data_IF_311282995185
#
_entry.id   IF_311282995185
#
_cell.length_a   1.000
_cell.length_b   1.000
_cell.length_c   1.000
_cell.angle_alpha   90.00
_cell.angle_beta   90.00
_cell.angle_gamma   90.00
#
_symmetry.space_group_name_H-M   'P 1'
#
loop_
_entity.id
_entity.type
_entity.pdbx_description
1 polymer ?
#
# COMPACT_ATOMS: atom_id res chain seq x y z
N UNK A 1 18.94 -8.20 31.82
CA UNK A 1 18.43 -9.49 30.89
C UNK A 1 18.16 -8.19 29.47
N UNK A 2 19.60 -8.58 28.38
CA UNK A 2 19.25 -8.40 27.05
C UNK A 2 17.67 -8.00 26.35
N UNK A 3 17.67 -6.88 26.52
CA UNK A 3 16.27 -6.84 25.18
C UNK A 3 16.15 -6.86 24.35
N UNK A 4 15.60 -7.81 23.57
CA UNK A 4 15.57 -8.81 22.03
C UNK A 4 14.54 -9.30 21.96
N UNK A 5 14.03 -8.42 20.40
CA UNK A 5 12.57 -8.86 19.79
C UNK A 5 12.61 -9.36 18.91
N UNK A 6 11.79 -10.26 18.19
CA UNK A 6 12.02 -10.60 16.95
C UNK A 6 10.75 -10.21 16.06
N UNK A 7 11.18 -9.32 15.12
CA UNK A 7 10.41 -9.07 13.61
C UNK A 7 10.37 -10.10 12.49
N UNK A 8 9.05 -10.54 12.45
CA UNK A 8 8.71 -11.33 11.13
C UNK A 8 7.99 -10.77 9.84
N UNK A 9 9.17 -10.72 9.05
CA UNK A 9 8.93 -10.02 7.43
C UNK A 9 9.83 -8.81 7.57
N UNK A 10 10.66 -8.50 6.49
CA UNK A 10 11.23 -7.43 6.30
C UNK A 10 10.14 -6.58 5.06
N UNK A 11 9.34 -6.51 5.15
CA UNK A 11 7.80 -5.71 4.23
C UNK A 11 7.92 -4.11 4.86
N UNK A 12 7.14 -3.19 4.51
CA UNK A 12 7.19 -1.99 4.92
C UNK A 12 6.63 -1.71 6.23
N UNK A 13 5.95 -2.65 7.18
CA UNK A 13 5.73 -2.35 8.35
C UNK A 13 6.90 -3.13 9.39
N UNK A 14 7.14 -4.14 8.94
CA UNK A 14 8.47 -4.72 9.64
C UNK A 14 9.92 -4.71 9.56
N UNK A 15 10.00 -3.63 8.64
CA UNK A 15 11.18 -2.73 8.05
C UNK A 15 11.31 -1.56 9.28
N UNK A 16 9.65 -0.52 9.06
CA UNK A 16 9.88 0.29 9.86
C UNK A 16 9.81 -0.18 11.41
N UNK A 17 9.38 -1.27 12.15
CA UNK A 17 9.52 -1.71 13.02
C UNK A 17 10.79 -1.57 13.62
N UNK A 18 11.61 -2.82 13.07
CA UNK A 18 13.12 -3.28 13.17
C UNK A 18 13.54 -1.74 13.40
N UNK A 19 13.61 -1.35 12.34
CA UNK A 19 14.57 0.53 12.66
C UNK A 19 14.18 1.14 13.92
N UNK A 20 12.78 1.27 14.41
CA UNK A 20 12.38 2.19 15.79
C UNK A 20 12.72 1.37 16.40
N UNK A 21 12.69 0.07 16.69
CA UNK A 21 13.34 -0.75 17.90
C UNK A 21 14.72 -0.99 18.24
N UNK A 22 15.25 -0.90 17.11
CA UNK A 22 16.79 -0.61 16.76
C UNK A 22 17.30 0.78 17.81
N UNK A 23 16.79 1.73 16.57
CA UNK A 23 17.49 3.47 16.89
C UNK A 23 16.83 3.50 18.70
N UNK A 24 16.36 2.91 18.99
CA UNK A 24 15.81 2.94 20.63
C UNK A 24 16.90 1.88 21.47
N UNK A 25 17.84 1.54 20.78
CA UNK A 25 18.92 0.21 21.32
C UNK A 25 18.53 -1.15 21.94
N UNK A 26 16.95 -1.28 21.00
CA UNK A 26 16.56 -2.96 21.25
C UNK A 26 17.72 -3.54 20.31
N UNK A 27 17.72 -4.65 20.80
CA UNK A 27 18.44 -6.13 19.90
C UNK A 27 17.24 -6.65 18.93
N UNK A 28 17.12 -6.18 17.23
CA UNK A 28 15.97 -7.05 17.18
C UNK A 28 16.62 -8.44 16.01
N UNK A 29 16.26 -8.98 16.21
CA UNK A 29 16.16 -10.28 15.23
C UNK A 29 14.89 -10.28 13.49
N UNK A 30 15.35 -9.62 12.85
CA UNK A 30 14.63 -9.62 11.58
C UNK A 30 14.90 -11.16 10.44
N UNK A 31 13.59 -11.45 10.81
CA UNK A 31 13.11 -12.90 9.46
C UNK A 31 12.57 -12.58 8.40
N UNK A 32 13.49 -12.90 7.32
CA UNK A 32 12.64 -12.39 5.97
C UNK A 32 12.83 -13.85 5.17
N UNK A 33 12.20 -14.29 4.26
CA UNK A 33 12.10 -15.43 4.48
C UNK A 33 12.31 -15.23 2.46
N UNK A 34 11.98 -14.05 1.96
CA UNK A 34 12.17 -13.87 0.34
C UNK A 34 13.59 -14.43 -0.50
N UNK A 35 15.20 -14.81 0.39
CA UNK A 35 15.80 -14.96 -0.19
C UNK A 35 15.92 -16.46 -0.34
N UNK A 36 15.29 -17.40 0.39
CA UNK A 36 15.19 -18.98 0.10
C UNK A 36 13.70 -19.04 -0.90
N UNK A 37 12.59 -18.70 -0.10
CA UNK A 37 11.45 -18.97 -1.21
C UNK A 37 10.75 -17.51 -1.04
N UNK A 38 9.93 -16.75 -2.71
CA UNK A 38 9.67 -15.81 -2.65
C UNK A 38 8.39 -15.87 -3.14
N UNK A 39 7.43 -15.03 -2.83
CA UNK A 39 6.14 -15.27 -2.76
C UNK A 39 5.77 -14.62 -4.16
N UNK A 40 4.59 -15.38 -4.36
CA UNK A 40 3.71 -14.84 -6.77
C UNK A 40 4.51 -13.01 -6.09
N UNK A 41 4.17 -12.37 -5.44
CA UNK A 41 4.19 -10.72 -6.19
C UNK A 41 5.64 -10.38 -5.96
N UNK A 42 6.56 -11.08 -5.43
CA UNK A 42 8.13 -10.60 -4.85
C UNK A 42 8.92 -10.52 -6.33
N UNK A 43 9.57 -9.96 -6.72
CA UNK A 43 10.36 -10.14 -7.78
C UNK A 43 11.78 -9.62 -7.18
N UNK A 44 12.08 -8.90 -6.31
CA UNK A 44 13.64 -8.67 -6.21
C UNK A 44 13.74 -9.24 -4.54
N UNK A 45 15.17 -9.55 -3.98
CA UNK A 45 15.49 -9.43 -2.79
C UNK A 45 15.74 -8.34 -1.75
N UNK A 46 14.84 -7.63 -2.20
CA UNK A 46 15.18 -5.99 -1.19
C UNK A 46 14.01 -6.01 -0.33
N UNK A 47 14.38 -5.41 0.68
CA UNK A 47 13.41 -5.33 1.63
C UNK A 47 12.15 -4.43 1.62
N UNK A 48 11.32 -4.23 2.25
CA UNK A 48 9.81 -3.12 1.66
C UNK A 48 10.01 -3.22 0.04
N UNK A 49 9.95 -4.02 -0.65
CA UNK A 49 9.42 -4.56 -2.03
C UNK A 49 7.69 -3.89 -2.33
N UNK A 50 7.57 -2.97 -3.08
CA UNK A 50 6.82 -2.16 -3.47
C UNK A 50 6.07 -3.03 -5.11
N UNK A 51 4.99 -3.94 -4.12
CA UNK A 51 4.52 -4.60 -5.06
C UNK A 51 3.39 -5.00 -6.26
N UNK A 52 2.62 -3.61 -5.44
CA UNK A 52 1.34 -2.98 -6.37
C UNK A 52 1.56 -1.81 -7.26
N UNK A 53 1.83 -1.09 -6.53
CA UNK A 53 2.37 0.32 -7.17
C UNK A 53 3.23 1.11 -6.86
N UNK A 54 3.95 2.17 -6.84
CA UNK A 54 5.11 2.59 -6.81
C UNK A 54 4.86 3.64 -6.09
N UNK A 55 3.52 4.03 -5.63
CA UNK A 55 2.83 5.78 -4.92
C UNK A 55 2.37 5.19 -3.65
N UNK A 56 2.28 5.99 -2.61
CA UNK A 56 2.15 5.82 -1.70
C UNK A 56 0.94 6.60 -1.15
N UNK A 57 0.24 6.91 -2.55
CA UNK A 57 -0.94 7.65 -2.49
C UNK A 57 -0.61 9.16 -2.07
N UNK A 58 -1.29 10.42 -1.89
CA UNK A 58 -1.80 11.57 -2.18
C UNK A 58 -0.63 12.11 -1.19
N UNK A 59 0.18 12.89 -1.44
CA UNK A 59 0.81 13.64 0.11
C UNK A 59 0.24 14.99 0.24
N UNK A 60 -0.89 15.48 -0.20
CA UNK A 60 -1.72 16.74 -0.02
C UNK A 60 -2.42 16.20 1.79
N UNK A 61 -2.30 16.95 2.73
CA UNK A 61 -3.06 17.45 3.57
C UNK A 61 -4.77 17.04 3.76
N UNK A 62 -4.86 17.23 2.73
CA UNK A 62 -6.69 17.79 2.81
C UNK A 62 -6.68 16.03 1.76
N UNK A 63 -6.09 14.82 1.89
CA UNK A 63 -5.96 13.48 1.89
C UNK A 63 -6.01 12.95 3.33
N UNK A 64 -6.31 12.36 3.78
CA UNK A 64 -5.80 11.07 4.94
C UNK A 64 -4.44 10.68 4.76
N UNK A 65 -4.20 9.90 3.35
CA UNK A 65 -2.95 9.50 3.35
C UNK A 65 -1.72 10.33 3.29
N UNK A 66 -2.11 12.13 2.82
CA UNK A 66 -1.02 13.22 3.44
C UNK A 66 -0.94 13.04 5.05
N UNK A 67 -2.03 13.24 5.30
CA UNK A 67 -2.33 12.90 6.91
C UNK A 67 -1.54 12.16 7.39
N UNK A 68 -1.44 11.01 7.23
CA UNK A 68 -1.00 9.79 7.94
C UNK A 68 0.50 10.04 7.26
N UNK A 69 0.78 10.64 6.39
CA UNK A 69 2.39 10.69 6.16
C UNK A 69 3.30 11.62 6.81
N UNK A 70 2.26 12.62 7.14
CA UNK A 70 2.59 14.25 7.79
C UNK A 70 3.12 13.56 9.17
N UNK A 71 1.98 12.79 9.85
CA UNK A 71 2.33 12.53 11.39
C UNK A 71 3.50 11.13 11.65
N UNK A 72 3.78 10.79 10.49
CA UNK A 72 4.87 9.49 10.45
C UNK A 72 6.00 10.52 10.42
N UNK A 73 6.33 11.53 9.12
CA UNK A 73 7.30 12.51 9.54
C UNK A 73 7.47 12.90 10.68
N UNK A 74 6.38 13.29 11.34
CA UNK A 74 6.39 14.20 12.65
C UNK A 74 7.01 12.53 14.18
N UNK A 75 6.55 11.75 13.83
CA UNK A 75 7.19 10.42 14.71
C UNK A 75 8.64 10.29 14.35
N UNK A 76 9.37 10.54 12.88
CA UNK A 76 10.70 10.22 12.64
C UNK A 76 11.02 8.77 11.98
N UNK A 77 9.26 8.58 10.97
CA UNK A 77 9.49 7.24 10.22
C UNK A 77 10.59 7.12 9.18
N UNK A 78 11.04 6.08 9.17
CA UNK A 78 12.87 5.76 8.22
C UNK A 78 12.37 5.70 7.08
N UNK A 79 11.22 4.68 6.65
CA UNK A 79 10.78 4.88 5.30
C UNK A 79 10.11 5.80 4.95
N UNK A 80 9.48 6.27 5.36
CA UNK A 80 8.75 7.85 4.76
C UNK A 80 9.91 8.86 4.39
N UNK A 81 10.79 8.92 5.47
CA UNK A 81 12.50 9.54 4.63
C UNK A 81 12.88 9.41 3.61
N UNK A 82 12.97 7.79 3.57
CA UNK A 82 13.49 7.07 2.56
C UNK A 82 12.59 7.31 1.07
N UNK A 83 11.17 7.43 1.07
CA UNK A 83 10.42 7.67 0.01
C UNK A 83 10.07 9.24 -0.13
N UNK A 84 10.57 10.18 0.20
CA UNK A 84 10.50 11.29 0.27
C UNK A 84 12.34 11.78 -0.37
N UNK A 85 13.41 11.25 -0.12
CA UNK A 85 14.52 10.81 -0.82
C UNK A 85 14.41 10.55 -2.46
N UNK A 86 13.78 9.60 -2.69
CA UNK A 86 13.20 8.75 -3.78
C UNK A 86 12.13 9.25 -4.82
N UNK A 87 11.65 10.33 -4.49
CA UNK A 87 10.65 10.71 -4.97
C UNK A 87 10.93 10.69 -6.60
N UNK A 88 9.60 10.17 -7.63
CA UNK A 88 9.63 10.79 -8.67
C UNK A 88 8.42 11.49 -9.07
N UNK A 89 8.33 12.16 -10.26
CA UNK A 89 6.79 13.30 -10.81
C UNK A 89 5.55 12.08 -11.02
N UNK A 90 5.04 12.79 -10.02
CA UNK A 90 3.19 11.84 -9.80
C UNK A 90 2.54 12.85 -9.42
N UNK A 91 3.09 14.51 -9.63
CA UNK A 91 1.59 14.92 -9.46
C UNK A 91 1.75 15.79 -7.73
N UNK A 92 0.26 15.17 -7.26
CA UNK A 92 0.04 15.32 -5.67
C UNK A 92 0.75 14.07 -4.87
N UNK A 93 0.88 13.14 -5.73
CA UNK A 93 1.24 11.65 -5.07
C UNK A 93 2.61 11.81 -4.70
N UNK A 94 2.54 10.87 -3.34
CA UNK A 94 4.40 10.50 -2.91
C UNK A 94 4.35 9.35 -4.24
N UNK A 95 5.08 9.29 -5.01
CA UNK A 95 5.10 8.39 -6.16
C UNK A 95 6.91 8.22 -5.44
N UNK A 96 7.39 6.94 -5.96
CA UNK A 96 8.87 6.73 -5.78
C UNK A 96 9.37 5.72 -6.79
N UNK A 97 10.84 5.70 -7.11
CA UNK A 97 11.60 5.09 -7.79
C UNK A 97 11.71 3.93 -6.80
N UNK A 98 10.74 3.11 -7.62
CA UNK A 98 10.82 1.26 -6.88
C UNK A 98 11.57 0.83 -6.12
N UNK A 99 12.90 0.72 -6.95
CA UNK A 99 14.13 0.49 -6.71
C UNK A 99 14.88 0.74 -5.49
N UNK A 100 15.08 1.87 -5.96
CA UNK A 100 15.84 3.15 -4.88
C UNK A 100 15.57 2.64 -3.82
N UNK A 101 13.90 3.24 -3.68
CA UNK A 101 13.24 3.02 -2.53
C UNK A 101 14.06 1.46 -1.64
N UNK A 102 13.59 0.80 -2.00
CA UNK A 102 13.50 -0.85 -1.33
C UNK A 102 15.32 -0.99 -1.04
N UNK A 103 16.26 -0.82 -2.25
CA UNK A 103 17.60 -0.99 -1.93
C UNK A 103 17.56 0.20 -0.83
N UNK A 104 17.82 1.37 -0.73
CA UNK A 104 18.11 2.43 0.19
C UNK A 104 17.78 1.70 1.28
N UNK A 105 16.24 1.22 2.14
CA UNK A 105 15.76 0.59 2.93
C UNK A 105 16.88 -0.47 3.56
N UNK A 106 16.79 -1.62 2.25
CA UNK A 106 17.70 -2.72 2.82
C UNK A 106 19.03 -2.48 3.03
N UNK A 107 19.72 -1.58 2.50
CA UNK A 107 20.95 -1.14 3.27
C UNK A 107 21.30 -0.54 4.25
N UNK A 108 20.16 0.71 4.63
CA UNK A 108 20.13 1.09 6.44
C UNK A 108 19.96 -0.28 7.03
N UNK A 109 18.96 -1.25 6.96
CA UNK A 109 18.93 -1.87 7.91
C UNK A 109 19.86 -3.47 8.10
N UNK A 110 20.88 -2.92 6.95
CA UNK A 110 21.78 -4.66 7.12
C UNK A 110 22.68 -3.75 7.82
N UNK A 111 23.01 -2.23 7.80
CA UNK A 111 24.06 -1.52 8.45
C UNK A 111 24.04 -1.26 10.21
N UNK A 112 22.68 -1.42 10.65
CA UNK A 112 22.73 -0.91 11.75
C UNK A 112 22.88 -2.27 12.68
N UNK A 113 23.80 -1.81 13.57
CA UNK A 113 24.20 -2.94 14.42
C UNK A 113 23.12 -3.64 15.76
N UNK A 114 22.38 -3.37 15.54
CA UNK A 114 21.10 -4.09 16.91
C UNK A 114 20.52 -4.50 15.80
N UNK A 115 20.48 -4.89 14.40
CA UNK A 115 19.43 -6.16 13.50
C UNK A 115 20.80 -6.84 13.02
N UNK A 116 19.92 -7.96 13.74
CA UNK A 116 20.23 -9.49 13.23
C UNK A 116 19.51 -9.75 12.06
N UNK A 117 19.78 -9.72 11.03
CA UNK A 117 19.17 -10.26 9.60
C UNK A 117 19.02 -12.08 9.81
N UNK A 118 18.15 -12.36 9.58
CA UNK A 118 18.13 -14.04 9.91
C UNK A 118 16.76 -14.16 8.44
N UNK A 119 17.67 -14.98 7.28
CA UNK A 119 17.08 -14.67 5.74
C UNK A 119 16.61 -16.64 5.63
N UNK A 120 15.09 -16.82 6.67
CA UNK A 120 14.39 -18.08 6.92
C UNK A 120 13.31 -17.48 6.89
N UNK A 121 12.40 -18.43 6.51
CA UNK A 121 10.75 -18.42 6.81
C UNK A 121 11.04 -18.62 8.46
N UNK A 122 10.29 -18.10 8.98
CA UNK A 122 9.52 -18.20 10.36
C UNK A 122 8.74 -18.92 10.77
N UNK A 123 8.68 -20.37 11.43
CA UNK A 123 7.36 -21.24 11.65
C UNK A 123 6.78 -21.22 12.91
N UNK A 124 8.08 -20.64 14.14
CA UNK A 124 7.51 -21.26 15.25
C UNK A 124 7.64 -19.70 16.39
N UNK A 125 6.57 -19.30 17.12
CA UNK A 125 6.48 -18.68 17.88
C UNK A 125 7.02 -18.41 19.23
N UNK A 126 8.16 -18.10 20.06
CA UNK A 126 8.25 -18.70 20.66
C UNK A 126 7.62 -17.93 21.84
N UNK A 127 7.28 -18.67 23.24
CA UNK A 127 6.52 -18.10 24.18
C UNK A 127 7.49 -17.17 25.41
N UNK A 128 8.73 -16.94 25.13
CA UNK A 128 9.86 -16.15 26.20
C UNK A 128 10.49 -14.98 25.43
N UNK A 129 9.80 -14.83 24.40
CA UNK A 129 10.43 -13.71 23.65
C UNK A 129 9.55 -12.85 22.84
N UNK A 130 9.55 -11.53 22.87
CA UNK A 130 8.83 -10.87 22.41
C UNK A 130 8.76 -11.06 20.60
N UNK A 131 7.64 -11.41 19.97
CA UNK A 131 7.39 -11.06 18.59
C UNK A 131 6.62 -10.37 17.97
N UNK A 132 6.88 -9.06 16.83
CA UNK A 132 6.27 -8.47 15.99
C UNK A 132 6.19 -9.46 14.74
N UNK A 133 4.71 -9.95 14.54
CA UNK A 133 4.07 -10.46 13.11
C UNK A 133 3.76 -9.25 11.94
N UNK A 134 4.96 -9.15 11.09
CA UNK A 134 4.53 -7.90 9.89
C UNK A 134 4.64 -8.85 8.86
N UNK A 135 4.04 -10.22 8.63
CA UNK A 135 4.50 -10.72 7.49
C UNK A 135 3.47 -10.58 6.19
N UNK A 136 2.96 -9.67 6.68
CA UNK A 136 1.93 -8.99 5.24
C UNK A 136 1.21 -10.12 4.79
N UNK A 137 0.46 -9.62 3.73
CA UNK A 137 -0.82 -10.11 2.64
C UNK A 137 -0.55 -12.07 2.29
N UNK A 138 0.96 -11.92 2.07
CA UNK A 138 1.47 -13.01 1.72
C UNK A 138 2.22 -13.99 2.73
N UNK A 139 1.83 -13.96 3.88
CA UNK A 139 2.35 -14.57 5.27
C UNK A 139 1.90 -16.57 4.56
N UNK A 140 3.22 -16.46 4.69
CA UNK A 140 3.57 -18.42 4.61
C UNK A 140 2.65 -18.89 5.06
N UNK A 141 2.28 -20.43 4.46
CA UNK A 141 1.17 -21.46 4.90
C UNK A 141 1.18 -21.89 6.72
N UNK A 142 2.78 -22.21 6.78
CA UNK A 142 3.31 -22.63 8.01
C UNK A 142 3.03 -21.42 8.85
N UNK A 143 3.73 -20.29 8.92
CA UNK A 143 3.30 -18.88 9.94
C UNK A 143 1.83 -19.18 9.71
N UNK A 144 0.76 -19.10 9.14
CA UNK A 144 -0.07 -19.10 9.38
C UNK A 144 -1.03 -19.95 9.75
N UNK A 145 -0.37 -21.20 9.73
CA UNK A 145 -1.19 -22.60 10.59
C UNK A 145 -0.79 -22.66 12.15
N UNK A 146 0.52 -21.12 12.28
CA UNK A 146 0.44 -20.90 13.80
C UNK A 146 0.22 -19.86 14.32
N UNK A 147 -0.24 -18.85 13.50
CA UNK A 147 -1.03 -17.94 13.95
C UNK A 147 -2.79 -18.57 14.09
N UNK A 148 -3.13 -19.34 13.40
CA UNK A 148 -4.15 -20.02 13.77
C UNK A 148 -4.19 -20.81 14.20
N UNK A 149 -3.47 -21.81 15.36
CA UNK A 149 -3.17 -22.21 16.42
C UNK A 149 -3.87 -21.41 17.84
N UNK A 150 -2.51 -20.32 17.70
CA UNK A 150 -2.36 -18.98 18.44
C UNK A 150 -3.81 -18.18 18.71
N UNK A 151 -4.50 -17.96 17.94
CA UNK A 151 -5.56 -16.82 17.82
C UNK A 151 -6.80 -17.87 17.94
N UNK A 152 -6.92 -18.88 17.20
CA UNK A 152 -8.39 -19.89 17.31
C UNK A 152 -9.19 -19.71 16.36
N UNK A 153 -8.47 -18.71 15.58
CA UNK A 153 -9.83 -18.16 14.39
C UNK A 153 -8.71 -17.98 13.18
N UNK A 154 -9.82 -18.84 11.93
CA UNK A 154 -9.50 -19.13 10.53
C UNK A 154 -9.09 -17.43 9.75
N UNK A 155 -8.43 -17.57 8.69
CA UNK A 155 -8.10 -16.56 8.20
C UNK A 155 -9.22 -15.70 7.21
N UNK A 156 -9.00 -14.34 7.92
CA UNK A 156 -10.00 -13.71 5.85
C UNK A 156 -9.19 -13.49 4.72
N UNK A 157 -10.03 -13.26 3.58
CA UNK A 157 -8.48 -13.29 3.18
C UNK A 157 -9.67 -12.00 1.55
N UNK A 158 -8.88 -11.41 0.77
CA UNK A 158 -9.72 -11.15 -0.36
C UNK A 158 -8.66 -11.12 -1.53
N UNK A 159 -8.91 -10.68 -2.59
CA UNK A 159 -8.15 -10.74 -3.64
C UNK A 159 -7.57 -9.36 -4.02
N UNK A 160 -6.33 -9.01 -4.10
CA UNK A 160 -5.96 -7.71 -5.08
C UNK A 160 -4.93 -8.39 -5.86
N UNK A 161 -4.92 -7.07 -7.02
CA UNK A 161 -4.31 -7.24 -8.49
C UNK A 161 -3.47 -6.17 -8.62
N UNK A 162 -2.18 -6.62 -9.42
CA UNK A 162 -1.49 -5.64 -9.65
C UNK A 162 -1.31 -4.49 -10.82
N UNK A 163 -0.93 -3.19 -11.37
CA UNK A 163 -1.51 -2.95 -12.72
C UNK A 163 0.20 -3.07 -13.32
N UNK A 164 0.36 -3.67 -14.87
CA UNK A 164 1.18 -3.82 -15.41
C UNK A 164 2.49 -2.38 -15.75
N UNK A 165 3.61 -2.51 -16.03
CA UNK A 165 4.46 -1.83 -16.21
C UNK A 165 5.07 -1.60 -17.87
N UNK A 166 5.42 -0.35 -18.09
CA UNK A 166 5.64 -0.58 -19.71
C UNK A 166 7.11 0.29 -20.19
N UNK A 167 7.82 0.10 -20.85
CA UNK A 167 9.13 0.99 -21.01
C UNK A 167 8.48 1.91 -22.09
N UNK A 168 9.09 3.50 -21.34
CA UNK A 168 8.53 4.45 -22.42
C UNK A 168 9.06 4.63 -23.69
N UNK A 169 10.13 3.64 -24.28
CA UNK A 169 10.40 3.84 -25.54
C UNK A 169 9.83 3.05 -26.85
N UNK A 170 8.69 2.24 -25.56
CA UNK A 170 7.65 1.42 -26.65
C UNK A 170 5.95 2.54 -26.54
N UNK A 171 6.32 3.14 -26.03
CA UNK A 171 4.78 4.27 -25.96
C UNK A 171 5.30 5.28 -27.10
N UNK A 172 3.96 5.07 -28.03
CA UNK A 172 4.31 6.26 -29.18
C UNK A 172 3.71 7.43 -28.81
N UNK A 173 4.86 8.43 -28.46
CA UNK A 173 4.37 9.98 -27.97
C UNK A 173 3.97 11.07 -29.53
N UNK A 174 4.08 10.18 -30.28
CA UNK A 174 3.12 10.59 -31.85
C UNK A 174 1.60 11.06 -31.44
N UNK A 175 0.98 10.18 -30.55
CA UNK A 175 -0.59 9.66 -30.43
C UNK A 175 -0.55 10.01 -28.76
N UNK A 176 -0.11 9.30 -27.50
CA UNK A 176 0.32 10.29 -26.26
C UNK A 176 0.94 11.45 -26.06
N UNK A 177 0.43 11.70 -24.71
CA UNK A 177 0.81 13.08 -24.82
C UNK A 177 1.04 13.64 -23.10
N UNK A 178 2.00 14.36 -22.56
CA UNK A 178 2.24 14.45 -21.41
C UNK A 178 1.07 15.45 -20.63
N UNK A 179 0.44 15.34 -19.88
CA UNK A 179 -0.58 16.50 -18.94
C UNK A 179 -0.79 16.24 -17.60
N UNK A 180 -0.92 16.93 -16.46
CA UNK A 180 -1.43 16.59 -15.21
C UNK A 180 -3.06 17.11 -15.33
N UNK A 181 -3.76 15.97 -14.70
CA UNK A 181 -5.42 16.73 -14.33
C UNK A 181 -5.48 18.23 -14.12
N UNK A 182 -6.74 18.69 -14.50
CA UNK A 182 -6.91 20.26 -13.86
C UNK A 182 -5.78 21.12 -13.61
N UNK A 183 -4.48 20.92 -14.62
CA UNK A 183 -3.13 22.02 -14.75
C UNK A 183 -2.39 21.86 -13.24
N UNK A 184 -2.47 20.94 -12.49
CA UNK A 184 -2.07 20.29 -10.92
C UNK A 184 -0.80 19.55 -11.72
N UNK A 185 0.65 20.43 -11.20
CA UNK A 185 1.49 19.67 -11.21
C UNK A 185 2.35 20.09 -12.73
N UNK A 186 3.54 19.59 -12.99
CA UNK A 186 4.13 19.98 -14.42
C UNK A 186 4.15 19.13 -15.28
N UNK A 187 2.60 18.33 -15.63
CA UNK A 187 2.55 17.81 -17.00
C UNK A 187 3.49 15.97 -16.30
N UNK A 188 3.44 15.40 -15.19
CA UNK A 188 4.15 14.45 -15.34
C UNK A 188 3.65 12.93 -15.84
N UNK A 189 2.20 13.10 -15.80
CA UNK A 189 1.78 11.83 -16.66
C UNK A 189 1.52 11.62 -18.01
N UNK A 190 1.82 10.73 -18.45
CA UNK A 190 1.92 10.29 -19.99
C UNK A 190 0.37 9.75 -20.26
N UNK A 191 -0.23 10.62 -21.37
CA UNK A 191 -1.69 9.95 -21.34
C UNK A 191 -2.05 9.42 -22.68
N UNK A 192 -2.86 8.40 -22.82
CA UNK A 192 -3.20 7.83 -24.19
C UNK A 192 -4.78 8.00 -24.49
N UNK A 193 -4.73 8.72 -24.97
CA UNK A 193 -6.48 9.17 -25.69
C UNK A 193 -6.78 8.29 -26.29
N UNK A 194 -8.19 7.83 -26.39
CA UNK A 194 -9.14 7.39 -26.84
C UNK A 194 -10.24 8.14 -27.37
N UNK A 195 -10.78 8.03 -28.61
CA UNK A 195 -12.41 8.11 -29.42
C UNK A 195 -13.34 7.45 -28.81
N UNK A 196 -14.39 7.12 -29.33
CA UNK A 196 -15.31 6.73 -28.77
C UNK A 196 -15.50 5.24 -29.38
N UNK A 197 -14.85 4.72 -30.61
CA UNK A 197 -15.19 3.75 -31.72
C UNK A 197 -13.78 2.84 -31.05
N UNK A 198 -12.69 3.45 -30.66
CA UNK A 198 -10.99 2.69 -30.12
C UNK A 198 -11.92 2.50 -28.64
N UNK A 199 -12.13 2.79 -27.99
CA UNK A 199 -12.99 2.42 -26.31
C UNK A 199 -13.59 1.64 -26.66
N UNK A 200 -14.24 1.40 -27.51
CA UNK A 200 -15.49 0.30 -27.44
C UNK A 200 -15.13 -0.81 -28.20
N UNK A 201 -13.92 -0.76 -28.96
CA UNK A 201 -13.32 -1.81 -29.14
C UNK A 201 -12.38 -2.46 -28.54
N UNK A 202 -11.89 -1.73 -27.24
CA UNK A 202 -11.31 -2.08 -26.54
C UNK A 202 -11.61 -2.81 -25.16
N UNK A 203 -13.06 -2.18 -25.22
CA UNK A 203 -13.82 -2.33 -24.19
C UNK A 203 -14.72 -3.88 -24.53
N UNK A 204 -14.66 -4.06 -25.36
CA UNK A 204 -15.49 -5.19 -26.71
C UNK A 204 -14.40 -6.26 -26.21
N UNK A 205 -13.04 -6.60 -26.69
CA UNK A 205 -11.89 -7.15 -26.23
C UNK A 205 -12.03 -7.31 -24.85
N UNK A 206 -11.90 -6.61 -23.91
CA UNK A 206 -11.30 -6.65 -22.59
C UNK A 206 -12.22 -7.57 -21.83
N UNK A 207 -13.37 -7.40 -21.85
CA UNK A 207 -14.48 -8.09 -21.10
C UNK A 207 -14.62 -9.67 -21.95
N UNK A 208 -14.27 -10.11 -23.09
CA UNK A 208 -13.85 -11.22 -23.12
C UNK A 208 -12.57 -11.91 -23.28
N UNK A 209 -11.81 -11.46 -23.12
CA UNK A 209 -10.15 -11.91 -22.65
C UNK A 209 -10.22 -12.71 -21.70
N UNK A 210 -9.50 -13.61 -21.87
CA UNK A 210 -9.25 -14.78 -20.84
C UNK A 210 -8.50 -14.24 -19.78
N UNK A 211 -9.03 -14.97 -18.52
CA UNK A 211 -8.26 -14.53 -16.97
C UNK A 211 -7.80 -15.67 -16.81
N UNK A 212 -6.71 -15.62 -15.46
CA UNK A 212 -6.00 -16.81 -15.40
C UNK A 212 -6.98 -17.44 -13.92
N UNK A 213 -6.74 -18.45 -13.75
CA UNK A 213 -7.37 -19.56 -13.21
C UNK A 213 -7.11 -19.09 -11.38
N UNK A 214 -8.12 -18.55 -10.56
CA UNK A 214 -7.62 -18.42 -9.19
C UNK A 214 -8.06 -19.84 -8.17
N UNK A 215 -6.88 -20.26 -7.91
CA UNK A 215 -6.82 -21.84 -7.32
C UNK A 215 -6.96 -21.48 -5.73
N UNK A 216 -8.67 -21.77 -6.52
CA UNK A 216 -9.77 -22.32 -5.45
C UNK A 216 -11.59 -21.90 -5.85
N UNK A 217 -11.92 -22.59 -5.67
CA UNK A 217 -13.38 -22.39 -5.70
C UNK A 217 -14.21 -21.20 -4.74
N UNK A 218 -13.62 -20.63 -3.75
CA UNK A 218 -14.27 -19.19 -3.71
C UNK A 218 -14.47 -18.50 -4.24
N UNK A 219 -15.76 -18.12 -3.77
CA UNK A 219 -16.52 -16.37 -3.85
C UNK A 219 -15.55 -15.46 -4.18
N UNK A 220 -14.95 -15.04 -5.28
CA UNK A 220 -13.75 -13.61 -5.39
C UNK A 220 -14.35 -12.60 -4.29
N UNK A 221 -13.81 -12.71 -2.87
CA UNK A 221 -13.82 -11.38 -2.54
C UNK A 221 -12.88 -10.72 -3.13
N UNK A 222 -13.25 -9.13 -3.42
CA UNK A 222 -12.45 -8.34 -4.34
C UNK A 222 -12.18 -7.18 -3.34
N UNK A 223 -10.97 -6.63 -3.10
CA UNK A 223 -11.20 -5.39 -2.73
C UNK A 223 -11.48 -4.06 -3.58
N UNK A 224 -12.36 -3.25 -2.99
CA UNK A 224 -12.86 -1.96 -4.24
C UNK A 224 -11.83 -1.01 -4.53
N UNK A 225 -10.65 -0.92 -4.14
CA UNK A 225 -9.75 -0.34 -4.34
C UNK A 225 -8.69 -0.57 -5.51
N UNK A 226 -8.83 -1.93 -5.13
CA UNK A 226 -7.62 -2.64 -6.21
C UNK A 226 -8.69 -3.55 -6.84
N UNK A 227 -9.99 -3.28 -7.53
CA UNK A 227 -10.68 -4.31 -8.25
C UNK A 227 -10.01 -4.13 -9.42
N UNK A 228 -9.59 -5.00 -10.42
CA UNK A 228 -9.07 -5.69 -12.06
C UNK A 228 -9.95 -5.20 -12.98
N UNK A 229 -9.36 -4.40 -13.96
CA UNK A 229 -10.21 -3.36 -14.99
C UNK A 229 -10.98 -4.11 -15.40
N UNK A 230 -10.88 -5.75 -15.62
CA UNK A 230 -11.59 -6.35 -16.63
C UNK A 230 -13.17 -6.71 -15.43
N UNK A 231 -13.20 -6.59 -14.38
CA UNK A 231 -14.04 -6.54 -13.40
C UNK A 231 -15.43 -5.07 -13.12
N UNK A 232 -14.24 -3.78 -13.50
CA UNK A 232 -14.88 -2.46 -13.67
C UNK A 232 -15.85 -2.62 -14.98
N UNK A 233 -15.15 -2.69 -16.19
CA UNK A 233 -15.86 -2.68 -17.33
C UNK A 233 -17.16 -4.14 -17.36
N UNK A 234 -17.12 -5.21 -17.06
CA UNK A 234 -18.26 -5.85 -16.17
C UNK A 234 -19.29 -5.43 -15.49
N UNK A 235 -19.36 -4.17 -14.87
CA UNK A 235 -19.98 -3.49 -14.08
C UNK A 235 -20.88 -2.94 -15.05
N UNK A 236 -20.36 -2.33 -16.53
CA UNK A 236 -20.99 -1.12 -17.24
C UNK A 236 -20.58 -0.98 -18.26
N UNK A 237 -20.93 -0.37 -19.30
CA UNK A 237 -20.36 -0.57 -20.86
C UNK A 237 -19.71 1.21 -20.50
N UNK A 238 -19.61 2.05 -19.69
CA UNK A 238 -19.07 3.29 -19.36
C UNK A 238 -18.69 3.44 -18.14
N UNK A 239 -18.54 2.81 -17.44
CA UNK A 239 -18.01 2.88 -15.81
C UNK A 239 -16.44 3.10 -15.73
N UNK A 240 -15.85 2.44 -16.82
CA UNK A 240 -14.10 2.92 -16.99
C UNK A 240 -13.97 4.52 -16.92
N UNK A 241 -14.80 4.87 -18.03
CA UNK A 241 -14.74 6.43 -18.16
C UNK A 241 -15.27 7.35 -17.06
N UNK A 242 -15.81 7.04 -16.43
CA UNK A 242 -16.06 7.87 -14.71
C UNK A 242 -15.22 6.86 -13.51
N UNK A 243 -14.22 6.10 -14.10
CA UNK A 243 -13.20 5.37 -12.83
C UNK A 243 -12.02 5.88 -13.48
N UNK A 244 -11.34 4.48 -13.73
CA UNK A 244 -9.75 4.81 -14.58
C UNK A 244 -9.57 5.29 -15.70
N UNK A 245 -10.83 5.25 -16.53
CA UNK A 245 -10.29 5.83 -17.70
C UNK A 245 -10.83 7.40 -18.50
N UNK A 246 -11.24 8.26 -17.29
CA UNK A 246 -12.12 9.34 -16.87
C UNK A 246 -11.64 10.28 -17.63
N UNK A 247 -11.92 10.98 -18.80
CA UNK A 247 -10.91 12.17 -19.77
C UNK A 247 -10.91 13.47 -18.83
N UNK A 248 -11.95 13.75 -17.81
CA UNK A 248 -12.40 14.91 -17.26
C UNK A 248 -11.01 15.65 -16.86
N UNK A 249 -10.86 16.60 -16.79
CA UNK A 249 -9.62 17.53 -16.69
C UNK A 249 -8.81 17.37 -17.49
N UNK A 250 -8.46 16.52 -18.63
CA UNK A 250 -7.36 16.48 -19.43
C UNK A 250 -8.13 17.32 -20.91
N UNK A 251 -7.02 17.98 -21.35
CA UNK A 251 -7.72 18.57 -22.84
C UNK A 251 -6.41 18.19 -23.33
N UNK A 252 -6.40 17.54 -24.99
CA UNK A 252 -5.65 16.54 -25.30
C UNK A 252 -4.87 17.95 -26.68
N UNK A 253 -3.44 18.46 -26.47
CA UNK A 253 -3.19 19.34 -26.85
C UNK A 253 -2.95 19.34 -28.22
N UNK A 254 -3.24 18.35 -28.71
CA UNK A 254 -3.27 17.84 -30.56
C UNK A 254 -4.41 18.23 -31.26
N UNK A 255 -5.51 18.14 -30.33
CA UNK A 255 -7.10 18.25 -31.19
C UNK A 255 -7.32 19.44 -30.41
N UNK A 256 -6.81 19.97 -29.47
CA UNK A 256 -7.40 20.84 -28.47
C UNK A 256 -9.16 20.79 -27.83
N UNK A 257 -9.08 19.32 -27.64
CA UNK A 257 -10.86 18.82 -27.13
C UNK A 257 -10.68 17.98 -26.33
N UNK A 258 -11.25 17.38 -25.27
CA UNK A 258 -11.39 16.73 -24.57
C UNK A 258 -11.97 15.14 -25.22
N UNK A 259 -11.12 13.81 -25.08
CA UNK A 259 -11.29 12.85 -25.27
C UNK A 259 -12.12 12.26 -24.83
N UNK A 260 -12.55 10.90 -25.92
CA UNK A 260 -13.81 10.08 -24.86
C UNK A 260 -13.39 9.53 -23.60
N UNK A 261 -12.14 8.79 -23.65
CA UNK A 261 -11.46 8.13 -22.73
C UNK A 261 -9.74 8.46 -22.71
N UNK A 262 -9.46 8.23 -21.75
CA UNK A 262 -7.81 8.59 -21.54
C UNK A 262 -7.41 7.59 -20.74
N UNK A 263 -6.28 6.53 -21.02
CA UNK A 263 -5.22 5.95 -20.08
C UNK A 263 -4.20 7.06 -19.48
N UNK A 264 -4.23 6.79 -18.16
CA UNK A 264 -2.72 7.21 -17.75
C UNK A 264 -1.77 6.51 -17.29
N UNK A 265 -0.22 6.68 -17.93
CA UNK A 265 0.58 6.06 -17.38
C UNK A 265 1.45 7.48 -16.22
N UNK A 266 1.99 6.27 -15.79
CA UNK A 266 2.75 7.06 -14.02
C UNK A 266 4.20 6.49 -13.93
N UNK A 267 5.15 7.48 -13.99
CA UNK A 267 6.31 7.32 -14.35
C UNK A 267 7.03 6.41 -12.94
N UNK A 268 7.65 5.21 -12.82
CA UNK A 268 7.94 4.02 -12.17
C UNK A 268 9.37 4.33 -11.68
N UNK A 269 10.36 4.85 -12.54
CA UNK A 269 11.31 4.81 -12.11
C UNK A 269 12.14 6.24 -12.08
N UNK A 270 13.39 6.38 -11.19
CA UNK A 270 14.05 8.14 -11.44
C UNK A 270 14.03 8.23 -12.58
N UNK A 271 14.55 7.53 -14.19
CA UNK A 271 15.08 8.13 -15.44
C UNK A 271 14.23 8.44 -16.38
N UNK A 272 12.74 7.74 -15.95
CA UNK A 272 11.62 7.61 -16.86
C UNK A 272 11.73 7.67 -17.96
N UNK A 273 12.23 5.92 -17.12
CA UNK A 273 12.29 4.54 -18.46
C UNK A 273 11.45 3.49 -18.43
N UNK A 274 10.13 3.73 -16.68
CA UNK A 274 9.19 2.40 -16.83
C UNK A 274 8.49 3.37 -16.44
N UNK A 275 7.03 2.79 -16.93
CA UNK A 275 5.49 3.51 -16.60
C UNK A 275 4.82 2.54 -16.12
N UNK A 276 3.79 2.72 -14.84
CA UNK A 276 2.74 2.45 -14.46
C UNK A 276 1.36 2.26 -15.28
N UNK A 277 0.90 1.68 -15.72
CA UNK A 277 -0.36 1.74 -16.55
C UNK A 277 -1.39 2.04 -15.04
N UNK A 278 -2.07 2.97 -14.58
CA UNK A 278 -2.87 3.09 -13.66
C UNK A 278 -4.27 2.86 -13.69
N UNK A 279 -4.65 2.64 -12.82
CA UNK A 279 -5.70 1.51 -12.68
C UNK A 279 -6.04 0.32 -13.84
N UNK A 280 -5.23 -0.24 -14.09
CA UNK A 280 -5.18 -1.52 -14.74
C UNK A 280 -4.96 -2.72 -13.99
N UNK A 281 -4.88 -2.71 -12.68
CA UNK A 281 -4.85 -3.60 -12.36
C UNK A 281 -5.60 -5.31 -12.80
N UNK A 282 -5.22 -6.32 -13.20
CA UNK A 282 -5.65 -7.21 -13.69
C UNK A 282 -5.64 -8.80 -13.12
N UNK A 283 -6.45 -9.84 -13.75
CA UNK A 283 -6.08 -11.03 -13.67
C UNK A 283 -6.20 -11.80 -14.63
N UNK A 284 -6.16 -10.80 -16.24
CA UNK A 284 -5.74 -11.81 -17.21
C UNK A 284 -4.45 -12.38 -17.54
N UNK A 285 -4.99 -13.24 -18.38
CA UNK A 285 -3.58 -14.16 -18.81
C UNK A 285 -2.63 -13.05 -19.41
N UNK A 286 -1.26 -13.55 -19.03
CA UNK A 286 0.07 -12.63 -19.87
C UNK A 286 -0.10 -12.58 -21.49
N UNK A 287 -0.63 -13.09 -22.23
CA UNK A 287 -0.83 -13.08 -23.35
C UNK A 287 -1.95 -11.95 -23.94
N UNK A 288 -3.17 -12.28 -23.01
CA UNK A 288 -4.60 -11.24 -23.20
C UNK A 288 -3.67 -9.91 -22.44
N UNK A 289 -3.38 -9.89 -21.52
CA UNK A 289 -2.87 -8.43 -21.18
C UNK A 289 -2.33 -7.68 -22.41
N UNK A 290 -1.50 -8.53 -23.10
CA UNK A 290 -0.69 -8.17 -24.02
C UNK A 290 -1.33 -7.68 -25.46
N UNK A 291 -2.26 -8.57 -25.53
CA UNK A 291 -3.12 -8.25 -26.96
C UNK A 291 -4.19 -7.42 -26.49
N UNK A 292 -4.81 -7.09 -25.15
CA UNK A 292 -5.71 -6.41 -24.90
C UNK A 292 -5.36 -4.79 -24.67
N UNK A 293 -4.05 -4.65 -24.09
CA UNK A 293 -3.89 -3.42 -23.90
C UNK A 293 -2.66 -2.88 -24.83
N UNK A 294 -2.54 -3.56 -25.96
CA UNK A 294 -2.03 -2.87 -26.99
C UNK A 294 -3.25 -2.59 -28.11
N UNK A 295 -4.03 -3.26 -27.80
CA UNK A 295 -5.38 -1.73 -28.42
C UNK A 295 -5.39 -0.41 -28.14
N UNK A 296 -4.75 -0.20 -27.10
CA UNK A 296 -4.74 1.15 -26.40
C UNK A 296 -3.81 2.23 -27.45
N UNK A 297 -4.52 3.21 -27.75
CA UNK A 297 -3.53 4.37 -28.81
C UNK A 297 -2.48 4.55 -28.16
N UNK A 298 -1.56 4.79 -28.43
CA UNK A 298 -0.27 4.62 -27.83
C UNK A 298 0.50 3.77 -27.50
N UNK A 299 -0.06 2.34 -27.47
CA UNK A 299 0.24 1.26 -26.30
C UNK A 299 0.11 0.49 -27.65
N UNK A 300 0.41 0.31 -29.13
CA UNK A 300 0.44 -0.58 -29.58
C UNK A 300 1.27 -1.41 -30.04
N UNK A 301 2.87 -1.00 -28.93
CA UNK A 301 4.01 -1.52 -29.53
C UNK A 301 4.59 -1.55 -27.59
N UNK A 302 3.85 -1.71 -27.31
CA UNK A 302 4.07 -1.56 -25.53
C UNK A 302 4.59 -2.90 -25.55
N UNK A 303 6.08 -2.48 -24.97
CA UNK A 303 6.68 -3.52 -24.25
C UNK A 303 6.20 -3.81 -22.59
N UNK A 304 5.82 -4.79 -22.35
CA UNK A 304 5.48 -4.90 -20.53
C UNK A 304 6.71 -5.68 -20.06
N UNK A 305 7.55 -4.33 -19.00
CA UNK A 305 8.84 -5.22 -18.01
C UNK A 305 7.90 -6.38 -16.84
N UNK A 306 6.86 -5.58 -16.65
CA UNK A 306 5.80 -6.51 -15.45
C UNK A 306 4.27 -6.91 -16.16
N UNK A 307 4.18 -8.01 -15.72
CA UNK A 307 2.79 -7.99 -16.35
C UNK A 307 1.74 -8.02 -15.18
N UNK A 308 0.79 -7.54 -15.28
CA UNK A 308 -0.37 -7.76 -13.84
C UNK A 308 -0.51 -8.95 -13.54
N UNK A 309 -0.59 -9.18 -12.27
CA UNK A 309 -0.82 -10.28 -11.78
C UNK A 309 -2.23 -10.50 -10.48
N UNK A 310 -2.64 -11.22 -10.32
CA UNK A 310 -3.64 -11.28 -8.91
C UNK A 310 -2.88 -11.92 -7.81
N UNK A 311 -3.72 -11.74 -6.54
CA UNK A 311 -3.25 -12.95 -5.32
C UNK A 311 -4.22 -12.45 -4.02
N UNK A 312 -3.69 -13.99 -3.58
CA UNK A 312 -4.77 -13.77 -2.00
C UNK A 312 -3.91 -13.13 -1.09
N UNK A 313 -4.71 -11.43 -0.64
CA UNK A 313 -4.30 -11.44 1.22
C UNK A 313 -4.94 -11.81 2.13
N UNK A 314 -4.00 -12.26 2.81
CA UNK A 314 -5.12 -13.11 4.16
C UNK A 314 -4.48 -11.44 5.20
N UNK A 315 -5.61 -11.58 5.91
CA UNK A 315 -5.27 -11.31 7.15
C UNK A 315 -6.35 -11.53 8.02
N UNK A 316 -5.73 -11.56 9.69
CA UNK A 316 -6.37 -11.69 10.53
C UNK A 316 -7.87 -10.66 10.97
N UNK A 317 -8.75 -11.16 11.64
CA UNK A 317 -9.49 -10.70 12.81
C UNK A 317 -9.68 -9.85 13.35
N UNK A 318 -8.19 -8.98 13.25
CA UNK A 318 -7.37 -8.00 14.48
C UNK A 318 -8.84 -7.95 14.92
N UNK A 319 -9.70 -6.83 14.96
CA UNK A 319 -10.53 -6.19 15.49
C UNK A 319 -11.68 -7.02 17.10
N UNK A 320 -11.63 -8.46 16.69
CA UNK A 320 -11.72 -9.45 17.91
C UNK A 320 -10.08 -9.79 18.64
N UNK A 321 -9.17 -9.64 17.74
CA UNK A 321 -7.80 -10.41 18.59
C UNK A 321 -7.18 -9.62 19.22
N UNK A 322 -6.89 -8.25 18.86
CA UNK A 322 -5.79 -7.09 18.87
C UNK A 322 -6.61 -6.34 20.00
N UNK A 323 -5.44 -5.78 20.85
CA UNK A 323 -5.56 -4.59 21.95
C UNK A 323 -4.95 -3.20 20.84
N UNK A 324 -5.00 -2.07 21.43
CA UNK A 324 -5.14 -1.05 21.33
C UNK A 324 -3.45 -0.65 21.09
N UNK A 325 -3.13 -1.57 21.15
CA UNK A 325 -1.29 -1.34 21.34
C UNK A 325 -0.86 -2.49 19.89
N UNK A 326 -2.15 -3.07 19.61
CA UNK A 326 -1.67 -4.10 18.44
C UNK A 326 -0.97 -5.54 18.73
N UNK A 327 -1.61 -5.54 20.47
CA UNK A 327 -1.07 -6.45 20.99
C UNK A 327 -1.91 -7.62 20.94
N UNK A 328 -2.20 -9.16 21.09
CA UNK A 328 -2.33 -10.20 20.94
C UNK A 328 -2.88 -10.58 22.03
N UNK A 329 -4.54 -10.32 22.59
CA UNK A 329 -5.29 -9.81 23.95
C UNK A 329 -5.19 -11.04 24.92
N UNK A 330 -4.77 -12.40 24.30
CA UNK A 330 -4.89 -14.03 24.50
C UNK A 330 -3.19 -14.35 24.90
N UNK A 331 -2.56 -13.38 24.71
CA UNK A 331 -0.96 -13.75 24.39
C UNK A 331 0.04 -12.81 24.75
N UNK A 332 0.44 -12.03 25.86
CA UNK A 332 1.40 -10.81 26.20
C UNK A 332 3.02 -10.65 24.99
N UNK A 333 3.17 -11.63 24.54
CA UNK A 333 4.69 -11.69 23.77
C UNK A 333 4.20 -11.22 22.37
N UNK A 334 2.91 -11.29 22.29
CA UNK A 334 2.79 -11.45 20.37
C UNK A 334 1.77 -9.78 20.02
N UNK A 335 3.00 -9.64 18.89
CA UNK A 335 2.39 -8.50 18.46
C UNK A 335 1.95 -8.74 16.89
N UNK A 336 1.06 -7.54 16.45
CA UNK A 336 0.68 -7.70 15.32
C UNK A 336 1.03 -6.41 14.22
N UNK A 337 1.59 -6.55 13.13
CA UNK A 337 1.80 -4.89 12.59
C UNK A 337 1.76 -5.09 10.66
N UNK A 338 1.27 -4.23 10.56
CA UNK A 338 1.05 -4.36 8.73
C UNK A 338 0.07 -4.35 8.15
N UNK A 339 -0.21 -5.07 6.86
CA UNK A 339 -1.74 -5.74 6.00
C UNK A 339 -2.30 -6.64 6.88
N UNK A 340 -1.74 -7.78 7.44
CA UNK A 340 -2.06 -8.48 8.08
C UNK A 340 -3.27 -8.34 8.95
N UNK A 341 -2.92 -7.25 9.44
CA UNK A 341 -4.11 -6.86 10.97
C UNK A 341 -5.29 -6.19 9.82
N UNK A 342 -5.40 -6.22 8.71
CA UNK A 342 -6.32 -5.64 7.68
C UNK A 342 -6.30 -3.75 7.66
N UNK A 343 -5.45 -3.46 8.41
CA UNK A 343 -5.18 -2.00 7.76
C UNK A 343 -4.21 -1.80 6.04
N UNK A 344 -5.21 -1.73 5.66
CA UNK A 344 -4.79 -1.45 4.14
C UNK A 344 -4.81 -0.51 3.36
N UNK A 345 -3.24 -0.44 2.79
CA UNK A 345 -2.23 0.82 2.15
C UNK A 345 -0.85 0.48 2.80
N UNK A 346 0.08 1.14 1.58
CA UNK A 346 1.69 0.89 2.36
C UNK A 346 1.93 1.79 3.00
N UNK A 347 1.21 3.29 3.32
CA UNK A 347 1.47 4.19 4.46
C UNK A 347 0.47 3.57 6.00
N UNK A 348 -0.22 2.65 5.40
CA UNK A 348 -1.00 2.13 6.86
C UNK A 348 0.05 1.36 7.79
N UNK A 349 0.48 0.33 6.47
CA UNK A 349 1.76 -1.01 7.08
C UNK A 349 2.57 -0.24 7.55
N UNK A 350 3.00 1.04 7.07
CA UNK A 350 4.19 1.62 7.60
C UNK A 350 3.98 2.20 9.13
N UNK A 351 2.79 2.91 9.05
CA UNK A 351 2.07 3.10 10.78
C UNK A 351 1.66 2.09 11.73
N UNK A 352 1.20 1.19 10.81
CA UNK A 352 0.90 -0.11 12.41
C UNK A 352 2.69 -0.30 12.50
N UNK A 353 3.08 -0.77 11.98
CA UNK A 353 4.71 -1.38 11.85
C UNK A 353 4.99 -0.13 12.98
N UNK A 354 5.69 0.94 12.96
CA UNK A 354 5.77 2.00 13.62
C UNK A 354 5.05 1.95 15.16
N UNK A 355 3.59 1.88 15.28
CA UNK A 355 2.95 1.85 16.49
C UNK A 355 3.24 0.65 17.28
N UNK A 356 3.32 -0.29 16.58
CA UNK A 356 3.81 -1.64 17.37
C UNK A 356 4.78 -1.31 18.05
N UNK A 357 6.13 -1.17 16.89
CA UNK A 357 7.41 -0.93 17.65
C UNK A 357 7.88 -0.16 18.64
N UNK A 358 7.21 0.90 18.44
CA UNK A 358 7.03 2.08 19.98
C UNK A 358 6.09 1.48 21.16
N UNK A 359 5.43 0.81 20.79
CA UNK A 359 4.40 0.13 22.01
C UNK A 359 5.27 -0.85 22.86
N UNK A 360 5.72 -1.66 21.85
CA UNK A 360 6.91 -2.74 22.29
C UNK A 360 7.82 -2.15 23.18
N UNK A 361 8.47 -1.04 23.04
CA UNK A 361 9.67 -0.30 23.30
C UNK A 361 9.59 0.44 24.52
N UNK A 362 8.36 0.95 24.72
CA UNK A 362 7.49 1.47 26.07
C UNK A 362 7.72 0.42 26.65
N UNK A 363 6.51 -0.50 26.50
CA UNK A 363 6.41 -2.08 27.65
C UNK A 363 8.42 -2.25 27.87
N UNK A 364 9.03 -2.94 27.52
CA UNK A 364 10.74 -3.27 27.33
C UNK A 364 11.06 -2.28 28.54
N UNK A 365 10.92 -0.78 28.58
CA UNK A 365 11.30 -0.09 29.00
C UNK A 365 10.89 0.29 30.50
N UNK A 366 9.69 0.16 30.47
CA UNK A 366 8.67 -0.14 31.45
C UNK A 366 8.08 1.02 31.45
N UNK A 367 8.02 2.09 30.42
CA UNK A 367 6.78 3.38 30.16
C UNK A 367 5.10 2.72 30.03
N UNK A 368 4.83 4.23 30.06
CA UNK A 368 3.26 3.94 29.64
C UNK A 368 2.98 3.45 27.74
N UNK A 369 2.20 2.56 27.85
CA UNK A 369 1.50 2.54 26.32
C UNK A 369 1.11 3.94 25.67
N UNK A 370 1.99 3.79 24.40
CA UNK A 370 1.26 4.67 23.38
C UNK A 370 0.25 4.32 22.73
N UNK A 371 -0.59 5.38 23.42
CA UNK A 371 -2.09 5.42 22.49
C UNK A 371 -2.89 6.42 21.96
N UNK A 372 -3.17 6.44 20.84
CA UNK A 372 -3.90 7.56 20.10
C UNK A 372 -5.32 7.54 19.87
N UNK A 373 -5.97 8.57 20.16
CA UNK A 373 -7.05 9.20 19.81
C UNK A 373 -6.91 8.61 18.46
N UNK A 374 -8.71 8.75 17.95
CA UNK A 374 -9.01 8.91 16.50
C UNK A 374 -9.27 9.97 16.16
N UNK A 375 -8.39 11.31 16.85
CA UNK A 375 -8.18 12.46 16.52
C UNK A 375 -7.16 12.46 15.20
N UNK A 376 -5.94 11.85 15.78
CA UNK A 376 -5.53 11.50 14.59
C UNK A 376 -5.39 10.31 13.57
N UNK A 377 -4.77 10.22 12.33
CA UNK A 377 -5.04 9.11 11.42
C UNK A 377 -4.68 7.48 11.99
N UNK A 378 -3.27 8.26 12.41
CA UNK A 378 -3.00 6.65 13.19
C UNK A 378 -3.85 6.23 13.95
N UNK A 379 -4.41 6.91 15.12
CA UNK A 379 -4.86 6.79 16.17
C UNK A 379 -6.20 5.75 15.40
N UNK A 380 -6.73 6.80 14.61
CA UNK A 380 -8.34 6.72 13.88
C UNK A 380 -8.30 4.92 13.09
N UNK A 381 -7.18 4.87 12.44
CA UNK A 381 -6.89 3.46 11.93
C UNK A 381 -6.77 2.23 12.62
N UNK A 382 -6.05 2.45 13.60
CA UNK A 382 -5.79 1.54 14.74
C UNK A 382 -7.05 1.59 15.61
N UNK A 383 -7.71 2.57 16.16
CA UNK A 383 -8.90 2.01 16.77
C UNK A 383 -9.97 1.47 15.77
N UNK A 384 -9.60 1.55 14.41
CA UNK A 384 -10.81 0.91 12.98
C UNK A 384 -10.59 -0.74 13.43
N UNK A 385 -9.29 -0.91 13.46
CA UNK A 385 -8.67 -2.22 13.28
C UNK A 385 -8.60 -3.37 14.41
N UNK A 386 -8.99 -2.32 15.96
CA UNK A 386 -8.97 -3.08 17.31
C UNK A 386 -10.55 -3.03 18.14
N UNK A 387 -10.99 -2.38 17.44
CA UNK A 387 -12.52 -2.20 17.85
C UNK A 387 -13.44 -3.48 16.99
N UNK A 388 -14.23 -4.04 18.12
CA UNK A 388 -15.05 -4.98 17.66
C UNK A 388 -15.77 -4.56 16.66
N UNK A 389 -16.31 -5.01 15.69
CA UNK A 389 -17.40 -5.40 14.83
C UNK A 389 -17.71 -6.32 14.12
N UNK A 390 -19.26 -6.24 13.47
CA UNK A 390 -19.66 -7.45 13.58
C UNK A 390 -19.13 -8.09 11.90
N UNK A 391 -19.05 -6.72 11.01
CA UNK A 391 -18.53 -7.07 9.65
C UNK A 391 -17.19 -6.86 9.90
N UNK A 392 -15.96 -7.17 9.58
CA UNK A 392 -15.10 -6.84 9.76
C UNK A 392 -14.17 -6.84 8.54
N UNK A 393 -13.92 -5.33 7.60
CA UNK A 393 -13.38 -4.87 6.19
C UNK A 393 -12.10 -4.62 6.11
N UNK A 394 -11.20 -4.99 5.29
CA UNK A 394 -10.01 -4.53 5.96
C UNK A 394 -9.97 -2.47 5.22
N UNK A 395 -9.66 -1.83 5.92
CA UNK A 395 -9.31 -0.18 5.76
C UNK A 395 -7.94 0.33 5.98
N UNK A 396 -8.06 1.34 4.40
CA UNK A 396 -7.26 2.32 4.39
C UNK A 396 -7.66 4.12 5.27
N UNK A 397 -6.30 4.76 4.94
CA UNK A 397 -6.35 5.80 5.44
C UNK A 397 -7.52 6.22 5.00
N UNK A 398 -8.22 7.30 5.89
CA UNK A 398 -9.42 8.07 5.42
C UNK A 398 -10.18 8.90 6.55
N UNK A 399 -10.36 9.71 5.82
CA UNK A 399 -11.04 11.03 7.12
C UNK A 399 -12.42 10.54 7.53
N UNK A 400 -13.40 9.52 7.18
CA UNK A 400 -14.49 9.03 7.46
C UNK A 400 -14.50 8.20 8.96
N UNK A 401 -13.31 7.80 9.31
CA UNK A 401 -12.61 7.01 10.60
C UNK A 401 -12.13 7.56 11.26
N UNK A 402 -11.84 9.49 11.24
CA UNK A 402 -11.10 10.28 11.93
C UNK A 402 -12.49 10.99 12.85
N UNK A 403 -12.27 11.11 14.18
CA UNK A 403 -12.95 11.78 14.55
C UNK A 403 -13.71 13.21 14.32
N UNK A 404 -15.18 13.50 13.61
CA UNK A 404 -15.53 15.04 13.21
C UNK A 404 -15.29 16.04 14.05
N UNK A 405 -15.10 17.10 13.42
CA UNK A 405 -14.93 18.53 13.87
C UNK A 405 -16.20 18.86 14.81
N UNK A 406 -16.11 19.82 15.73
CA UNK A 406 -17.02 19.81 16.81
C UNK A 406 -18.01 21.25 16.06
N UNK A 407 -17.39 21.30 14.54
CA UNK A 407 -18.20 22.19 14.00
C UNK A 407 -18.62 22.04 12.78
N UNK A 408 -19.82 22.40 12.01
CA UNK A 408 -20.12 22.26 10.51
C UNK A 408 -19.75 22.57 9.34
N UNK A 409 -18.90 22.15 8.91
CA UNK A 409 -18.20 23.09 7.76
C UNK A 409 -18.34 22.45 6.49
N UNK A 410 -18.86 23.14 5.68
CA UNK A 410 -19.87 23.07 4.16
C UNK A 410 -18.53 22.56 3.30
N UNK A 411 -17.35 23.59 3.16
CA UNK A 411 -16.44 23.16 1.94
C UNK A 411 -15.75 21.79 2.84
N UNK A 412 -15.71 21.20 1.88
CA UNK A 412 -15.05 19.28 1.91
C UNK A 412 -13.66 19.94 2.04
N UNK A 413 -12.75 21.02 1.12
CA UNK A 413 -11.58 21.07 1.26
C UNK A 413 -10.97 21.66 2.98
N UNK A 414 -11.74 22.71 3.02
CA UNK A 414 -11.47 23.89 4.00
C UNK A 414 -12.12 22.38 5.24
N UNK A 415 -12.78 21.66 5.76
CA UNK A 415 -13.38 20.89 6.59
C UNK A 415 -11.69 19.89 7.01
N UNK A 416 -11.51 19.17 5.78
CA UNK A 416 -10.60 17.94 5.49
C UNK A 416 -9.13 18.87 6.19
N UNK A 417 -8.88 20.17 5.60
CA UNK A 417 -7.52 20.89 6.00
C UNK A 417 -7.78 21.05 7.47
N UNK A 418 -8.55 21.38 8.38
CA UNK A 418 -9.04 21.30 10.15
C UNK A 418 -8.60 20.28 10.61
N UNK A 419 -9.85 19.05 9.95
CA UNK A 419 -8.88 17.77 10.63
C UNK A 419 -7.25 17.89 10.57
N UNK A 420 -6.59 17.84 9.73
CA UNK A 420 -5.36 17.62 9.77
C UNK A 420 -5.06 18.27 10.54
N UNK A 421 -5.23 19.58 10.65
CA UNK A 421 -4.17 20.76 11.20
C UNK A 421 -4.31 20.43 12.97
N UNK A 422 -5.74 20.03 12.92
CA UNK A 422 -6.33 19.51 14.66
C UNK A 422 -5.43 18.17 15.27
N UNK A 423 -5.28 17.53 14.13
CA UNK A 423 -4.52 15.80 14.21
C UNK A 423 -2.99 15.97 14.41
N UNK A 424 -2.62 17.16 13.59
CA UNK A 424 -0.91 17.21 14.14
C UNK A 424 -0.83 18.15 14.99
N UNK A 425 -1.45 18.99 15.56
CA UNK A 425 -1.19 20.04 16.72
C UNK A 425 -1.41 18.32 18.34
N UNK A 426 -2.24 17.58 18.01
CA UNK A 426 -2.89 16.88 19.20
C UNK A 426 -1.74 15.92 18.90
N UNK A 427 -1.37 15.67 17.90
CA UNK A 427 -0.03 14.74 17.83
C UNK A 427 1.41 15.19 18.88
N UNK A 428 1.68 16.38 17.62
CA UNK A 428 2.59 17.10 18.50
C UNK A 428 2.95 17.04 20.00
N UNK A 429 1.26 17.09 20.42
CA UNK A 429 1.32 17.34 22.08
C UNK A 429 1.28 15.65 22.64
N UNK A 430 0.68 15.01 22.12
CA UNK A 430 0.97 13.86 22.53
C UNK A 430 2.30 13.07 22.63
N UNK A 431 3.44 13.89 21.61
CA UNK A 431 4.75 12.67 22.14
C UNK A 431 5.84 14.04 22.70
N UNK A 432 5.35 14.83 23.54
CA UNK A 432 5.85 15.72 24.10
C UNK A 432 5.92 15.67 25.67
N UNK A 433 4.62 14.59 25.43
CA UNK A 433 4.44 13.96 27.07
C UNK A 433 4.91 12.71 27.10
N UNK A 434 6.01 12.21 26.59
CA UNK A 434 6.41 11.02 26.60
C UNK A 434 7.86 10.81 26.48
#
# INVERSE_FOLDING_TARGET
MEKEVIVVGAGLAGSEAAYQLAKRGIKVKLYEMKAKQKTPAHSKDYYSELVCSNSLGSDSLENASGLMKEELRILGSMLIEVADRNRVPAGQALAVDRDGFSEEITKILKNMENIEIIEEEFTEIPEDKIVIIASGPLTSNKLFEKISEITGEESLYFYDAAAPIVTFESINMDIAYFQSRYGKGDGEYINCPMNKEEYYNFYNELIKAERAELKNFEKEKLFDACMPIEKIAMSGEKTMTFGPLKPKGLINPKTDKMDYAVVQLRQDDKEGKLYNIVGFQTNLKFGEQKRVFSMIPGLENAEFVRYGVMHRNTFINSTKLLDKTLKLKNKDNVYFAGQITGGEGYVTAIATGMYAAINVANRLNGEKEFVLEDISEIGAIVNYITEEKKKFQPMGANFGIIRSLDENIRDKKEKYRRLSQRAIEYLKKSIKGV
#
